data_IF_885664339833
#
_entry.id   IF_885664339833
#
_cell.length_a   1.000
_cell.length_b   1.000
_cell.length_c   1.000
_cell.angle_alpha   90.00
_cell.angle_beta   90.00
_cell.angle_gamma   90.00
#
_symmetry.space_group_name_H-M   'P 1'
#
loop_
_entity.id
_entity.type
_entity.pdbx_description
1 polymer ?
#
# COMPACT_ATOMS: atom_id res chain seq x y z
N UNK A 1 1.17 24.54 11.07
CA UNK A 1 0.68 24.29 9.63
C UNK A 1 -0.95 24.37 9.74
N UNK A 2 -1.86 24.25 8.59
CA UNK A 2 -3.41 24.36 8.58
C UNK A 2 -3.42 22.72 8.36
N UNK A 3 -4.41 22.12 9.21
CA UNK A 3 -4.83 20.99 9.43
C UNK A 3 -4.80 20.28 8.01
N UNK A 4 -5.62 20.88 6.76
CA UNK A 4 -6.08 20.90 5.77
C UNK A 4 -4.49 20.32 5.06
N UNK A 5 -3.84 20.95 5.05
CA UNK A 5 -2.46 20.91 4.16
C UNK A 5 -1.52 19.29 4.18
N UNK A 6 -1.65 19.46 6.04
CA UNK A 6 -1.18 18.29 6.44
C UNK A 6 -1.81 17.04 6.43
N UNK A 7 -3.06 16.66 6.40
CA UNK A 7 -4.18 16.22 5.75
C UNK A 7 -3.83 15.39 3.66
N UNK A 8 -3.96 16.82 3.43
CA UNK A 8 -3.35 16.49 1.90
C UNK A 8 -1.80 16.07 1.84
N UNK A 9 -1.04 16.02 2.50
CA UNK A 9 0.36 15.72 2.31
C UNK A 9 0.12 13.85 2.84
N UNK A 10 -0.93 13.41 3.93
CA UNK A 10 -0.87 12.58 4.65
C UNK A 10 -1.62 11.51 3.24
N UNK A 11 -2.70 11.97 2.61
CA UNK A 11 -3.37 11.59 1.48
C UNK A 11 -2.83 11.19 0.29
N UNK A 12 -1.66 12.43 0.22
CA UNK A 12 -0.86 11.88 -1.10
C UNK A 12 0.15 10.38 -1.04
N UNK A 13 1.13 10.58 0.77
CA UNK A 13 1.55 9.45 0.85
C UNK A 13 0.75 8.35 0.79
N UNK A 14 -0.50 8.30 0.89
CA UNK A 14 -1.31 7.28 1.24
C UNK A 14 -1.79 6.19 -0.06
N UNK A 15 -1.84 7.59 -1.19
CA UNK A 15 -2.15 6.99 -2.63
C UNK A 15 -0.34 6.45 -3.12
N UNK A 16 0.66 7.19 -2.69
CA UNK A 16 2.02 6.04 -3.55
C UNK A 16 2.02 5.43 -2.89
N UNK A 17 1.51 4.75 -1.43
CA UNK A 17 2.08 3.92 -0.84
C UNK A 17 0.63 2.39 -1.57
N UNK A 18 -0.67 2.89 -1.86
CA UNK A 18 -1.42 2.01 -2.59
C UNK A 18 -0.94 1.88 -3.69
N UNK A 19 -0.25 2.90 -4.46
CA UNK A 19 0.43 2.39 -6.30
C UNK A 19 1.34 1.57 -6.05
N UNK A 20 2.25 1.52 -5.20
CA UNK A 20 3.32 0.20 -4.48
C UNK A 20 2.53 -0.93 -4.85
N UNK A 21 1.32 -0.93 -3.33
CA UNK A 21 1.07 -2.55 -3.30
C UNK A 21 0.07 -3.03 -4.00
N UNK A 22 -0.44 -1.92 -5.00
CA UNK A 22 -0.51 -3.06 -6.02
C UNK A 22 -0.07 -2.93 -7.32
N UNK A 23 1.33 -2.53 -7.45
CA UNK A 23 2.44 -3.09 -8.05
C UNK A 23 2.95 -4.28 -7.72
N UNK A 24 3.10 -4.57 -6.23
CA UNK A 24 3.44 -5.66 -5.25
C UNK A 24 2.20 -7.13 -5.96
N UNK A 25 1.05 -6.67 -5.74
CA UNK A 25 -0.10 -7.01 -6.41
C UNK A 25 -0.19 -7.86 -7.50
N UNK A 26 0.21 -6.87 -8.66
CA UNK A 26 0.36 -7.45 -10.24
C UNK A 26 1.87 -8.47 -10.18
N UNK A 27 2.36 -8.01 -9.44
CA UNK A 27 4.09 -9.05 -9.98
C UNK A 27 3.83 -10.00 -9.20
N UNK A 28 3.33 -9.95 -8.16
CA UNK A 28 3.25 -11.34 -7.03
C UNK A 28 2.18 -12.60 -7.35
N UNK A 29 1.73 -12.05 -8.56
CA UNK A 29 0.15 -13.13 -8.93
C UNK A 29 0.80 -14.09 -10.09
N UNK A 30 1.59 -14.13 -10.63
CA UNK A 30 2.99 -15.05 -11.15
C UNK A 30 3.26 -15.87 -10.86
N UNK A 31 4.68 -15.84 -9.86
CA UNK A 31 5.21 -16.48 -9.40
C UNK A 31 4.02 -17.38 -8.06
N UNK A 32 3.18 -16.82 -7.64
CA UNK A 32 2.26 -17.22 -6.60
C UNK A 32 1.73 -18.42 -7.39
N UNK A 33 0.96 -18.47 -8.79
CA UNK A 33 0.23 -19.17 -9.11
C UNK A 33 0.86 -20.26 -9.93
N UNK A 34 2.41 -20.47 -10.20
CA UNK A 34 2.96 -21.07 -10.75
C UNK A 34 3.81 -21.81 -9.48
N UNK A 35 3.81 -21.52 -8.06
CA UNK A 35 3.96 -22.15 -6.98
C UNK A 35 5.67 -22.02 -6.48
N UNK A 36 6.16 -21.34 -7.34
CA UNK A 36 7.24 -20.67 -7.20
C UNK A 36 8.07 -20.07 -6.66
N UNK A 37 7.24 -19.43 -5.38
CA UNK A 37 7.48 -18.57 -4.46
C UNK A 37 8.27 -18.38 -3.68
N UNK A 38 9.19 -19.82 -3.62
CA UNK A 38 10.37 -20.09 -2.77
C UNK A 38 11.73 -19.89 -3.38
N UNK A 39 11.16 -20.04 -4.78
CA UNK A 39 12.55 -19.98 -6.25
C UNK A 39 12.79 -18.73 -6.93
N UNK A 40 12.48 -17.96 -6.28
CA UNK A 40 12.80 -16.81 -7.08
C UNK A 40 13.94 -16.09 -7.45
N UNK A 41 14.45 -15.69 -8.36
CA UNK A 41 16.23 -15.20 -8.53
C UNK A 41 15.77 -13.66 -8.64
N UNK A 42 16.82 -12.80 -8.19
CA UNK A 42 17.38 -11.59 -7.29
C UNK A 42 16.71 -10.72 -7.83
N UNK A 43 16.54 -10.48 -9.60
CA UNK A 43 15.36 -9.54 -9.88
C UNK A 43 13.92 -9.93 -9.66
N UNK A 44 13.54 -10.60 -9.55
CA UNK A 44 12.18 -11.21 -8.97
C UNK A 44 11.90 -10.53 -7.71
N UNK A 45 13.06 -10.96 -6.45
CA UNK A 45 12.76 -10.15 -5.49
C UNK A 45 12.70 -8.93 -4.94
N UNK A 46 13.64 -7.91 -5.94
CA UNK A 46 13.82 -5.99 -6.00
C UNK A 46 12.18 -6.17 -6.29
N UNK A 47 11.93 -6.57 -7.59
CA UNK A 47 10.39 -6.18 -8.07
C UNK A 47 9.26 -6.64 -7.14
N UNK A 48 9.24 -7.48 -6.06
CA UNK A 48 8.01 -7.78 -5.27
C UNK A 48 8.74 -7.08 -3.82
N UNK A 49 9.91 -7.31 -3.43
CA UNK A 49 10.30 -6.78 -2.64
C UNK A 49 10.34 -5.04 -1.86
N UNK A 50 10.78 -4.34 -3.22
CA UNK A 50 10.64 -2.87 -3.45
C UNK A 50 9.15 -2.36 -3.02
N UNK A 51 8.45 -2.65 -3.62
CA UNK A 51 7.14 -1.78 -3.38
C UNK A 51 6.32 -2.91 -2.33
N UNK A 52 6.73 -3.77 -1.66
CA UNK A 52 6.26 -4.00 -0.72
C UNK A 52 6.28 -3.33 0.46
N UNK A 53 8.09 -3.39 0.34
CA UNK A 53 8.70 -2.85 1.74
C UNK A 53 8.49 -1.15 1.61
N UNK A 54 8.85 -0.92 0.50
CA UNK A 54 8.96 0.67 0.57
C UNK A 54 7.39 0.98 0.64
N UNK A 55 6.23 0.59 -0.20
CA UNK A 55 4.94 0.44 0.11
C UNK A 55 4.66 1.01 1.41
N UNK A 56 4.83 -0.22 2.42
CA UNK A 56 4.54 0.23 4.25
C UNK A 56 5.34 0.67 4.89
N UNK A 57 6.52 1.13 4.12
CA UNK A 57 7.16 2.44 4.90
C UNK A 57 6.55 3.82 4.51
N UNK A 58 5.97 3.86 3.65
CA UNK A 58 5.09 5.14 3.06
C UNK A 58 3.76 4.93 3.59
N UNK A 59 2.94 4.03 3.64
CA UNK A 59 1.90 3.98 4.47
C UNK A 59 2.07 4.14 6.01
N UNK A 60 2.99 3.63 6.80
CA UNK A 60 3.74 4.58 8.23
C UNK A 60 4.05 5.57 7.86
N UNK A 61 4.45 6.14 6.93
CA UNK A 61 4.43 7.60 6.74
C UNK A 61 3.09 8.57 6.43
N UNK A 62 2.17 8.07 6.23
CA UNK A 62 0.76 8.45 5.81
C UNK A 62 0.29 8.61 7.25
N UNK A 63 0.10 7.71 8.01
CA UNK A 63 -0.33 7.42 9.09
C UNK A 63 0.25 8.42 10.14
N UNK A 64 1.48 8.48 10.47
CA UNK A 64 2.46 9.48 11.24
C UNK A 64 1.86 11.08 11.18
N UNK A 65 1.92 11.08 9.75
CA UNK A 65 1.27 12.84 9.40
C UNK A 65 -0.27 12.76 9.87
N UNK A 66 -1.30 11.77 9.67
CA UNK A 66 -1.79 12.10 9.84
C UNK A 66 -2.50 12.23 11.38
N UNK A 67 -1.70 11.34 12.32
CA UNK A 67 -1.39 10.95 13.54
C UNK A 67 -1.51 12.34 14.20
N UNK A 68 -0.23 13.57 13.76
CA UNK A 68 -0.39 14.45 14.11
C UNK A 68 -0.95 15.58 13.39
N UNK A 69 -2.10 15.63 12.67
CA UNK A 69 -3.22 16.11 12.07
C UNK A 69 -4.16 16.25 13.23
N UNK A 70 -4.81 15.11 13.62
CA UNK A 70 -6.36 14.58 14.30
C UNK A 70 -6.44 13.40 15.15
N UNK A 71 -5.28 12.84 15.80
CA UNK A 71 -5.03 12.41 16.74
C UNK A 71 -5.51 12.85 18.14
N UNK A 72 -4.89 14.07 18.18
CA UNK A 72 -5.09 15.30 19.51
C UNK A 72 -6.79 15.94 19.46
N UNK A 73 -7.29 16.21 18.34
CA UNK A 73 -8.28 16.89 17.93
C UNK A 73 -9.74 16.41 17.82
N UNK A 74 -9.07 14.51 16.86
CA UNK A 74 -10.35 14.48 16.13
C UNK A 74 -9.75 12.38 16.10
N UNK A 75 -9.81 11.57 17.52
CA UNK A 75 -9.09 10.87 17.72
C UNK A 75 -9.85 9.52 17.12
N UNK A 76 -11.12 9.86 16.83
CA UNK A 76 -12.13 8.71 15.98
C UNK A 76 -11.92 9.06 14.63
N UNK A 77 -11.94 10.47 13.86
CA UNK A 77 -11.62 10.58 12.55
C UNK A 77 -9.96 10.14 12.16
N UNK A 78 -8.94 9.58 12.95
CA UNK A 78 -7.87 9.49 12.92
C UNK A 78 -7.92 7.74 12.52
N UNK A 79 -8.52 6.97 14.06
CA UNK A 79 -9.20 5.56 13.60
C UNK A 79 -9.82 5.52 12.32
N UNK A 80 -11.22 5.74 12.20
CA UNK A 80 -11.37 6.10 10.63
C UNK A 80 -10.53 5.44 9.38
N UNK A 81 -10.11 6.98 9.48
CA UNK A 81 -9.13 6.91 8.01
C UNK A 81 -7.95 6.24 8.25
N UNK A 82 -7.36 5.08 9.28
CA UNK A 82 -6.47 4.58 9.40
C UNK A 82 -7.11 3.46 8.73
N UNK A 83 -8.20 2.85 9.14
CA UNK A 83 -8.70 1.51 8.91
C UNK A 83 -9.26 1.82 7.12
N UNK A 84 -9.84 2.63 7.03
CA UNK A 84 -9.93 2.99 5.65
C UNK A 84 -8.66 2.54 4.81
N UNK A 85 -7.78 3.37 4.95
CA UNK A 85 -6.49 3.30 4.41
C UNK A 85 -6.08 1.69 4.67
N UNK A 86 -5.67 0.64 5.56
CA UNK A 86 -5.66 -0.51 5.49
C UNK A 86 -6.39 -1.28 4.92
N UNK A 87 -7.99 -1.22 4.73
CA UNK A 87 -8.95 -1.70 3.68
C UNK A 87 -8.88 -1.59 2.26
N UNK A 88 -7.73 -0.27 1.53
CA UNK A 88 -7.70 0.48 0.45
C UNK A 88 -6.51 -0.44 0.22
N UNK A 89 -5.45 -0.62 1.22
CA UNK A 89 -4.17 -1.64 0.51
C UNK A 89 -4.27 -2.74 0.49
N UNK A 90 -5.44 -3.40 0.96
CA UNK A 90 -5.57 -4.48 0.80
C UNK A 90 -6.47 -4.99 -0.24
N UNK A 91 -7.55 -3.99 -0.75
CA UNK A 91 -7.92 -4.06 -1.93
C UNK A 91 -6.62 -3.60 -3.08
N UNK A 92 -5.66 -2.95 -2.96
CA UNK A 92 -4.23 -2.56 -3.92
C UNK A 92 -4.22 -3.99 -4.13
N UNK A 93 -3.76 -5.12 -3.21
CA UNK A 93 -2.71 -5.68 -3.71
C UNK A 93 -3.85 -6.83 -4.33
N UNK A 94 -5.34 -7.39 -3.83
CA UNK A 94 -5.85 -8.01 -4.31
C UNK A 94 -6.27 -7.12 -5.97
N UNK A 95 -6.44 -5.74 -5.88
CA UNK A 95 -6.86 -5.29 -7.16
C UNK A 95 -5.77 -5.86 -8.45
N UNK A 96 -3.71 -5.55 -7.84
CA UNK A 96 -2.91 -5.42 -8.50
C UNK A 96 -3.21 -7.64 -9.14
N UNK A 97 -2.97 -8.21 -8.23
CA UNK A 97 -3.87 -9.71 -8.35
C UNK A 97 -4.43 -10.35 -9.56
N UNK A 98 -5.69 -9.56 -9.40
CA UNK A 98 -6.76 -9.84 -10.20
C UNK A 98 -6.33 -9.42 -11.89
N UNK A 99 -6.23 -8.04 -11.82
CA UNK A 99 -5.63 -7.27 -13.21
C UNK A 99 -4.38 -8.39 -13.97
N UNK A 100 -3.90 -8.92 -13.25
CA UNK A 100 -2.75 -10.08 -13.84
C UNK A 100 -3.27 -11.49 -13.87
N UNK A 101 -3.83 -11.78 -13.26
CA UNK A 101 -4.65 -13.29 -12.93
C UNK A 101 -5.62 -12.90 -14.27
N UNK A 102 -6.05 -11.97 -14.78
CA UNK A 102 -7.15 -11.99 -16.03
C UNK A 102 -6.28 -11.69 -16.96
N UNK A 103 -4.96 -11.53 -17.47
CA UNK A 103 -4.32 -11.10 -18.65
C UNK A 103 -3.53 -12.30 -18.85
N UNK A 104 -2.71 -12.93 -18.07
CA UNK A 104 -2.03 -14.24 -18.14
C UNK A 104 -3.17 -15.22 -17.86
N UNK A 105 -4.41 -15.35 -17.93
CA UNK A 105 -5.51 -16.47 -18.87
C UNK A 105 -5.27 -17.12 -19.90
#
# INVERSE_FOLDING_TARGET
MEKWITRGAAALCAAGSIALLWTFGMFVAVPWREGRMLALNSVELQVLGIPLIVGLAVAWGALHILAIADRAGSPRLYRALGLALLLALMLAVSAGVSWTTARVA
#
